data_IF_809579290522
#
_entry.id   IF_809579290522
#
_cell.length_a   1.000
_cell.length_b   1.000
_cell.length_c   1.000
_cell.angle_alpha   90.00
_cell.angle_beta   90.00
_cell.angle_gamma   90.00
#
_symmetry.space_group_name_H-M   'P 1'
#
loop_
_entity.id
_entity.type
_entity.pdbx_description
1 polymer ?
#
# COMPACT_ATOMS: atom_id res chain seq x y z
N UNK A 1 7.13 28.32 -2.53
CA UNK A 1 7.17 30.03 -3.33
C UNK A 1 5.89 30.56 -4.13
N UNK A 2 5.23 29.29 -4.99
CA UNK A 2 4.05 29.37 -6.07
C UNK A 2 2.81 30.18 -5.39
N UNK A 3 2.57 29.56 -4.27
CA UNK A 3 1.26 29.74 -3.82
C UNK A 3 1.10 31.22 -2.73
N UNK A 4 2.12 31.54 -2.41
CA UNK A 4 2.80 32.90 -1.98
C UNK A 4 2.79 34.19 -2.74
N UNK A 5 3.13 33.67 -3.75
CA UNK A 5 3.36 34.82 -5.04
C UNK A 5 1.61 35.09 -4.76
N UNK A 6 1.05 34.27 -5.79
CA UNK A 6 -0.58 34.00 -6.37
C UNK A 6 -1.70 34.57 -4.97
N UNK A 7 -1.38 34.55 -3.62
CA UNK A 7 -2.01 35.51 -2.02
C UNK A 7 -1.19 36.91 -2.57
N UNK A 8 -0.20 37.46 -3.15
CA UNK A 8 0.03 38.70 -2.94
C UNK A 8 -0.19 39.19 -4.83
N UNK A 9 -0.42 38.54 -5.77
CA UNK A 9 -1.04 39.35 -6.51
C UNK A 9 -2.67 39.25 -6.77
N UNK A 10 -3.46 38.84 -5.36
CA UNK A 10 -4.64 38.95 -5.20
C UNK A 10 -5.70 38.05 -5.70
N UNK A 11 -6.30 36.97 -4.67
CA UNK A 11 -7.13 36.05 -5.32
C UNK A 11 -8.92 36.17 -4.76
N UNK A 12 -9.36 36.47 -6.05
CA UNK A 12 -10.99 36.84 -5.37
C UNK A 12 -11.99 35.52 -4.87
N UNK A 13 -11.11 34.66 -5.27
CA UNK A 13 -12.46 33.10 -4.52
C UNK A 13 -10.89 32.16 -4.27
N UNK A 14 -11.05 31.41 -3.38
CA UNK A 14 -10.51 30.22 -2.94
C UNK A 14 -11.59 29.00 -2.89
N UNK A 15 -11.50 28.12 -3.30
CA UNK A 15 -11.97 27.26 -3.10
C UNK A 15 -10.97 25.89 -2.84
N UNK A 16 -11.52 25.44 -0.99
CA UNK A 16 -10.14 24.62 -0.74
C UNK A 16 -10.70 23.28 -0.49
N UNK A 17 -10.08 22.17 -0.24
CA UNK A 17 -10.43 21.32 0.01
C UNK A 17 -10.72 20.93 2.00
N UNK A 18 -12.04 20.69 1.82
CA UNK A 18 -12.49 20.56 3.88
C UNK A 18 -13.23 18.78 4.27
N UNK A 19 -12.28 18.04 3.15
CA UNK A 19 -12.66 16.28 3.55
C UNK A 19 -12.21 16.43 5.07
N UNK A 20 -11.07 17.04 5.73
CA UNK A 20 -10.24 17.06 7.33
C UNK A 20 -10.85 18.41 7.90
N UNK A 21 -11.68 19.33 7.88
CA UNK A 21 -11.32 20.42 8.48
C UNK A 21 -12.06 20.59 9.79
N UNK A 22 -12.62 19.22 10.31
CA UNK A 22 -12.96 19.34 11.74
C UNK A 22 -12.02 18.86 12.25
N UNK A 23 -10.88 18.08 11.64
CA UNK A 23 -10.09 17.37 12.52
C UNK A 23 -8.60 18.11 12.73
N UNK A 24 -8.57 18.78 14.27
CA UNK A 24 -7.44 19.71 14.38
C UNK A 24 -6.08 19.29 14.24
N UNK A 25 -5.37 20.55 14.30
CA UNK A 25 -3.62 20.05 13.89
C UNK A 25 -3.12 19.54 12.49
N UNK A 26 -1.96 18.95 12.66
CA UNK A 26 -1.38 18.57 11.25
C UNK A 26 -1.27 17.25 10.69
N UNK A 27 -1.57 17.20 9.19
CA UNK A 27 -1.51 15.56 9.09
C UNK A 27 -0.40 14.92 8.87
N UNK A 28 0.38 14.35 10.12
CA UNK A 28 1.37 13.69 10.28
C UNK A 28 2.32 13.30 8.17
N UNK A 29 3.44 13.14 8.71
CA UNK A 29 4.27 13.06 7.35
C UNK A 29 4.05 11.77 6.81
N UNK A 30 3.69 11.22 6.07
CA UNK A 30 3.38 9.34 5.27
C UNK A 30 4.93 8.54 5.89
N UNK A 31 5.62 9.15 6.42
CA UNK A 31 7.24 8.94 6.97
C UNK A 31 6.86 8.43 8.27
N UNK A 32 6.17 9.19 8.98
CA UNK A 32 6.03 8.47 10.03
C UNK A 32 5.03 6.98 10.18
N UNK A 33 4.52 6.41 9.17
CA UNK A 33 3.97 5.30 8.87
C UNK A 33 5.31 3.90 8.99
N UNK A 34 6.75 4.41 7.92
CA UNK A 34 7.97 3.51 7.75
C UNK A 34 7.90 2.96 9.16
N UNK A 35 8.18 3.15 10.26
CA UNK A 35 8.72 2.23 11.22
C UNK A 35 8.07 1.50 11.80
N UNK A 36 6.43 1.48 11.86
CA UNK A 36 5.14 0.54 12.40
C UNK A 36 5.74 -0.57 10.82
N UNK A 37 5.48 -0.34 9.94
CA UNK A 37 5.16 -1.58 8.51
C UNK A 37 6.99 -1.92 8.96
N UNK A 38 7.85 -1.14 9.06
CA UNK A 38 9.32 -2.18 8.66
C UNK A 38 9.49 -3.06 10.39
N UNK A 39 8.63 -3.13 11.40
CA UNK A 39 8.76 -3.89 12.73
C UNK A 39 7.73 -5.02 11.77
N UNK A 40 6.65 -5.05 11.28
CA UNK A 40 5.60 -5.37 10.82
C UNK A 40 6.16 -6.52 9.87
N UNK A 41 7.17 -5.78 8.98
CA UNK A 41 8.29 -7.09 7.51
C UNK A 41 9.11 -7.56 8.35
N UNK A 42 9.87 -7.20 9.83
CA UNK A 42 11.18 -7.50 9.83
C UNK A 42 10.58 -9.07 11.27
N UNK A 43 9.72 -8.39 11.84
CA UNK A 43 9.18 -9.29 12.91
C UNK A 43 8.58 -10.48 12.40
N UNK A 44 7.91 -10.61 11.83
CA UNK A 44 6.68 -11.75 10.95
C UNK A 44 7.62 -12.92 10.48
N UNK A 45 6.99 -14.00 11.25
CA UNK A 45 7.50 -15.27 11.13
C UNK A 45 6.81 -16.18 10.05
N UNK A 46 5.85 -15.40 8.96
CA UNK A 46 5.22 -15.95 8.24
C UNK A 46 5.25 -15.22 7.09
N UNK A 47 4.14 -15.18 6.02
CA UNK A 47 4.42 -14.13 4.76
C UNK A 47 3.22 -13.17 5.70
N UNK A 48 4.04 -11.71 4.90
CA UNK A 48 2.90 -10.52 5.39
C UNK A 48 2.19 -9.64 4.03
N UNK A 49 0.74 -9.19 4.78
CA UNK A 49 -0.16 -9.62 3.94
C UNK A 49 -0.39 -7.65 4.31
N UNK A 50 -0.08 -7.08 3.09
CA UNK A 50 -0.46 -5.46 3.57
C UNK A 50 -1.07 -5.05 2.61
N UNK A 51 -2.11 -4.43 3.30
CA UNK A 51 -3.49 -4.02 2.58
C UNK A 51 -3.89 -2.70 2.89
N UNK A 52 -3.68 -2.18 1.74
CA UNK A 52 -3.97 -0.54 1.42
C UNK A 52 -4.81 -0.16 0.13
N UNK A 53 -4.82 1.38 -0.21
CA UNK A 53 -5.24 1.28 -1.33
C UNK A 53 -4.20 2.08 -2.26
N UNK A 54 -4.93 0.95 -3.59
CA UNK A 54 -4.04 1.00 -4.76
C UNK A 54 -4.05 2.46 -5.42
N UNK A 55 -4.80 3.04 -4.85
CA UNK A 55 -4.00 4.91 -5.00
C UNK A 55 -2.86 5.86 -4.62
N UNK A 56 -2.46 4.95 -3.36
CA UNK A 56 -1.74 5.21 -2.63
C UNK A 56 0.24 4.81 -2.73
N UNK A 57 0.71 5.81 -3.92
CA UNK A 57 1.88 5.43 -4.41
C UNK A 57 2.89 5.78 -3.32
N UNK A 58 2.67 6.33 -2.52
CA UNK A 58 3.78 6.60 -1.73
C UNK A 58 3.88 5.65 -0.63
N UNK A 59 2.83 4.77 -0.22
CA UNK A 59 2.64 3.84 1.11
C UNK A 59 2.84 2.65 -0.02
N UNK A 60 2.94 2.52 -1.12
CA UNK A 60 3.19 1.08 -2.03
C UNK A 60 4.63 1.27 -1.79
N UNK A 61 5.11 2.24 -2.65
CA UNK A 61 7.06 2.88 -2.60
C UNK A 61 7.72 2.07 -0.99
N UNK A 62 7.04 2.88 -0.50
CA UNK A 62 7.45 2.54 1.30
C UNK A 62 7.23 1.11 1.65
N UNK A 63 5.83 0.07 1.53
CA UNK A 63 6.13 -0.95 1.70
C UNK A 63 7.12 -2.00 1.19
N UNK A 64 7.56 -1.70 -0.67
CA UNK A 64 8.09 -2.40 -1.46
C UNK A 64 9.71 -2.13 -1.20
N UNK A 65 10.12 -1.22 -0.49
CA UNK A 65 11.32 -0.61 -0.46
C UNK A 65 11.86 -1.35 1.55
N UNK A 66 10.92 -1.47 2.19
CA UNK A 66 10.98 -1.86 3.55
C UNK A 66 10.84 -3.93 3.29
N UNK A 67 10.14 -4.44 2.30
CA UNK A 67 9.99 -5.92 2.41
C UNK A 67 11.68 -6.07 1.45
N UNK A 68 12.23 -5.19 0.93
CA UNK A 68 13.37 -5.61 -0.04
C UNK A 68 14.28 -5.77 1.32
N UNK A 69 14.24 -4.64 2.14
CA UNK A 69 15.47 -4.77 3.11
C UNK A 69 14.94 -5.51 4.05
N UNK A 70 14.33 -6.05 4.48
CA UNK A 70 13.59 -7.26 5.11
C UNK A 70 14.20 -8.75 4.57
N UNK A 71 14.28 -8.67 3.24
CA UNK A 71 15.14 -9.98 2.44
C UNK A 71 13.71 -10.56 1.70
N UNK A 72 12.36 -9.51 1.70
CA UNK A 72 11.44 -10.25 1.20
C UNK A 72 11.05 -9.92 0.38
N UNK A 73 10.05 -10.74 -1.05
CA UNK A 73 9.89 -9.86 -2.47
C UNK A 73 8.67 -9.88 -2.27
N UNK A 74 8.24 -8.81 -3.03
CA UNK A 74 6.78 -8.45 -2.88
C UNK A 74 6.35 -9.16 -4.12
N UNK A 75 4.94 -9.23 -3.86
CA UNK A 75 3.93 -9.61 -5.19
C UNK A 75 2.70 -8.20 -5.09
N UNK A 76 2.06 -8.11 -5.45
CA UNK A 76 0.82 -7.36 -5.89
C UNK A 76 -0.20 -8.31 -6.44
N UNK A 77 -1.13 -8.03 -5.10
CA UNK A 77 -2.71 -8.97 -5.36
C UNK A 77 -3.95 -7.97 -5.55
N UNK A 78 -4.07 -8.03 -6.56
CA UNK A 78 -5.36 -6.38 -6.88
C UNK A 78 -5.36 -5.93 -8.11
N UNK A 79 -6.44 -6.02 -9.05
CA UNK A 79 -6.66 -5.74 -10.68
C UNK A 79 -6.17 -3.87 -10.67
N UNK A 80 -6.61 -3.31 -9.50
CA UNK A 80 -6.63 -2.08 -9.25
C UNK A 80 -4.95 -1.33 -9.11
N UNK A 81 -4.57 -2.00 -8.49
CA UNK A 81 -3.02 -2.15 -7.85
C UNK A 81 -1.74 -2.35 -9.21
N UNK A 82 -2.25 -3.42 -9.66
CA UNK A 82 -1.60 -3.54 -10.95
C UNK A 82 -1.26 -2.57 -11.74
N UNK A 83 -3.00 -2.35 -11.86
CA UNK A 83 -3.04 -1.13 -13.19
C UNK A 83 -2.32 -0.14 -12.57
N UNK A 84 -2.60 0.41 -11.49
CA UNK A 84 -1.96 1.91 -11.29
C UNK A 84 -0.16 1.68 -11.05
N UNK A 85 0.28 0.56 -10.71
CA UNK A 85 1.58 0.71 -10.49
C UNK A 85 1.84 0.39 -11.54
N UNK A 86 1.79 -0.12 -12.75
CA UNK A 86 1.97 -0.12 -14.14
C UNK A 86 1.95 1.31 -14.72
N UNK A 87 1.21 2.12 -14.30
CA UNK A 87 0.91 3.17 -14.81
C UNK A 87 1.78 4.25 -14.35
N UNK A 88 2.13 4.13 -12.77
CA UNK A 88 3.29 4.75 -12.44
C UNK A 88 4.40 4.23 -12.61
N UNK A 89 4.98 3.21 -13.20
CA UNK A 89 5.92 2.71 -13.95
C UNK A 89 6.31 3.39 -15.12
N UNK A 90 4.88 3.51 -15.83
CA UNK A 90 5.18 4.03 -17.14
C UNK A 90 5.53 5.73 -17.16
N UNK A 91 5.08 5.90 -16.53
CA UNK A 91 5.20 7.75 -16.17
C UNK A 91 6.28 8.09 -15.65
N UNK A 92 7.26 7.31 -15.07
CA UNK A 92 8.21 7.76 -13.93
C UNK A 92 8.19 7.97 -12.67
N UNK A 93 6.79 7.64 -12.42
CA UNK A 93 6.60 7.81 -10.91
C UNK A 93 6.95 6.98 -9.73
N UNK A 94 6.93 5.73 -10.49
CA UNK A 94 7.62 4.54 -9.59
C UNK A 94 8.84 3.59 -10.18
N UNK A 95 10.02 3.60 -9.64
CA UNK A 95 10.53 2.87 -10.17
C UNK A 95 10.77 1.32 -9.57
N UNK A 96 11.19 0.58 -10.70
CA UNK A 96 11.48 -0.65 -10.32
C UNK A 96 11.67 -1.29 -9.20
N UNK A 97 11.71 -1.93 -8.42
CA UNK A 97 12.31 -1.73 -7.26
C UNK A 97 13.64 -3.25 -7.33
N UNK A 98 14.78 -3.20 -6.62
CA UNK A 98 15.60 -4.45 -6.86
C UNK A 98 15.34 -6.05 -6.58
N UNK A 99 15.09 -6.72 -7.41
CA UNK A 99 14.40 -8.01 -8.02
C UNK A 99 13.12 -8.01 -8.39
N UNK A 100 12.58 -6.67 -8.83
CA UNK A 100 11.18 -7.37 -9.09
C UNK A 100 9.51 -6.81 -8.54
N UNK A 101 8.99 -6.95 -9.23
CA UNK A 101 7.47 -6.91 -8.45
C UNK A 101 7.22 -8.78 -8.84
N UNK A 102 7.24 -9.67 -8.03
CA UNK A 102 6.80 -11.11 -8.51
C UNK A 102 5.06 -11.18 -8.97
N UNK A 103 4.76 -12.23 -9.74
CA UNK A 103 3.83 -12.66 -9.94
C UNK A 103 3.00 -13.22 -9.01
N UNK A 104 1.57 -13.68 -9.14
CA UNK A 104 1.27 -14.75 -7.73
C UNK A 104 1.46 -15.61 -8.04
N UNK A 105 2.18 -16.38 -9.11
CA UNK A 105 2.60 -18.24 -9.81
C UNK A 105 3.89 -17.96 -9.47
N UNK A 106 4.57 -17.09 -9.05
CA UNK A 106 6.19 -17.24 -8.85
C UNK A 106 6.43 -16.96 -7.32
N UNK A 107 5.35 -17.47 -6.55
CA UNK A 107 5.23 -17.36 -4.96
C UNK A 107 5.78 -18.80 -4.49
N UNK A 108 5.50 -19.95 -5.67
CA UNK A 108 5.27 -20.99 -5.13
C UNK A 108 6.48 -21.61 -4.95
N UNK A 109 7.83 -21.14 -4.88
CA UNK A 109 9.49 -22.04 -4.78
C UNK A 109 9.95 -20.70 -3.67
N UNK A 110 9.18 -20.43 -2.72
CA UNK A 110 9.78 -19.00 -1.57
C UNK A 110 9.13 -19.67 -0.65
N UNK A 111 9.97 -19.65 0.39
CA UNK A 111 10.09 -19.67 2.31
C UNK A 111 9.31 -18.67 2.50
N UNK A 112 8.14 -18.94 3.51
CA UNK A 112 7.08 -17.75 3.66
C UNK A 112 7.40 -16.37 4.22
N UNK A 113 8.30 -16.40 4.93
CA UNK A 113 9.51 -15.40 5.31
C UNK A 113 10.09 -13.91 4.48
N UNK A 114 9.99 -15.01 3.37
CA UNK A 114 10.26 -14.35 2.05
C UNK A 114 8.94 -13.41 1.31
N UNK A 115 8.15 -13.11 1.90
CA UNK A 115 6.96 -13.21 0.73
C UNK A 115 6.38 -12.12 1.28
N UNK A 116 6.31 -10.89 0.72
CA UNK A 116 5.10 -9.77 1.01
C UNK A 116 4.22 -9.76 -0.34
N UNK A 117 3.00 -9.66 0.51
CA UNK A 117 1.69 -9.61 -0.21
C UNK A 117 1.08 -7.96 -0.16
N UNK A 118 1.25 -7.59 -1.33
CA UNK A 118 0.40 -6.10 -0.71
C UNK A 118 -0.86 -6.26 -1.54
N UNK A 119 -1.99 -6.23 -0.67
CA UNK A 119 -3.31 -6.60 -1.31
C UNK A 119 -4.17 -4.89 -1.34
N UNK A 120 -5.65 -5.27 -2.22
CA UNK A 120 -6.69 -3.96 -1.89
C UNK A 120 -7.72 -4.87 -1.19
N UNK A 121 -8.64 -3.99 -0.77
CA UNK A 121 -9.91 -4.14 -0.11
C UNK A 121 -9.81 -4.16 1.59
N UNK A 122 -9.08 -2.78 1.55
CA UNK A 122 -8.81 -2.53 3.15
C UNK A 122 -10.32 -1.96 4.05
N UNK A 123 -11.35 -1.81 2.72
CA UNK A 123 -12.65 -1.08 3.63
C UNK A 123 -13.44 -2.62 3.66
N UNK A 124 -12.87 -3.87 3.72
CA UNK A 124 -13.71 -5.35 3.37
C UNK A 124 -14.58 -5.33 2.05
N UNK A 125 -14.52 -4.67 0.97
CA UNK A 125 -15.28 -4.57 -0.26
C UNK A 125 -15.17 -6.05 -0.78
N UNK A 126 -16.41 -6.41 -0.93
CA UNK A 126 -16.73 -7.95 -1.04
C UNK A 126 -15.71 -8.82 -2.11
N UNK A 127 -15.52 -8.32 -3.35
CA UNK A 127 -14.40 -8.54 -4.57
C UNK A 127 -13.49 -7.97 -4.55
N UNK A 128 -12.97 -7.59 -3.61
CA UNK A 128 -11.44 -7.06 -3.33
C UNK A 128 -10.48 -8.46 -2.64
N UNK A 129 -9.16 -8.54 -3.06
CA UNK A 129 -8.41 -9.25 -2.74
C UNK A 129 -8.42 -9.91 -1.62
N UNK A 130 -8.62 -8.89 -0.31
CA UNK A 130 -8.36 -9.37 0.76
C UNK A 130 -9.88 -9.99 1.07
N UNK A 131 -11.00 -9.73 1.26
CA UNK A 131 -12.23 -10.47 1.29
C UNK A 131 -12.27 -11.92 0.53
N UNK A 132 -11.27 -11.86 -0.81
CA UNK A 132 -11.27 -13.30 -1.50
C UNK A 132 -10.04 -14.02 -0.71
N UNK A 133 -9.27 -13.77 -0.06
CA UNK A 133 -7.82 -14.01 0.29
C UNK A 133 -8.66 -14.60 1.60
N UNK A 134 -9.34 -13.74 2.44
CA UNK A 134 -10.13 -14.48 3.95
C UNK A 134 -10.95 -15.17 3.77
N UNK A 135 -11.73 -14.99 2.76
CA UNK A 135 -12.81 -16.68 2.24
C UNK A 135 -12.35 -17.53 1.79
N UNK A 136 -11.07 -17.71 1.45
CA UNK A 136 -10.49 -18.80 0.30
C UNK A 136 -10.81 -19.27 -0.97
N UNK A 137 -11.19 -17.76 -1.81
CA UNK A 137 -11.97 -18.05 -3.26
C UNK A 137 -11.07 -17.18 -3.84
N UNK A 138 -9.93 -16.65 -3.59
CA UNK A 138 -8.97 -15.94 -4.31
C UNK A 138 -8.40 -16.76 -5.06
N UNK A 139 -7.63 -17.08 -6.14
CA UNK A 139 -7.21 -18.10 -7.13
C UNK A 139 -5.81 -18.45 -6.66
N UNK A 140 -4.94 -17.38 -6.30
CA UNK A 140 -3.63 -17.86 -6.30
C UNK A 140 -3.50 -18.18 -4.67
N UNK A 141 -4.08 -17.09 -3.76
CA UNK A 141 -3.52 -16.85 -2.51
C UNK A 141 -4.71 -17.39 -1.37
N UNK A 142 -4.43 -17.87 -0.26
CA UNK A 142 -5.29 -18.47 0.70
C UNK A 142 -4.22 -17.56 1.96
N UNK A 143 -5.28 -17.43 3.01
CA UNK A 143 -4.16 -16.99 4.18
C UNK A 143 -4.02 -18.62 4.99
N UNK A 144 -2.86 -18.44 5.47
CA UNK A 144 -2.05 -19.71 6.21
C UNK A 144 -1.71 -19.54 7.29
N UNK A 145 -1.41 -20.51 8.53
CA UNK A 145 -1.00 -19.90 9.70
C UNK A 145 0.60 -19.37 10.25
N UNK A 146 0.66 -18.64 10.68
CA UNK A 146 1.55 -17.65 11.03
C UNK A 146 1.18 -16.20 9.78
N UNK A 147 0.03 -16.28 8.85
CA UNK A 147 0.41 -15.13 8.26
C UNK A 147 0.71 -13.92 9.04
N UNK A 148 1.25 -12.61 9.03
CA UNK A 148 0.51 -11.25 9.39
C UNK A 148 0.04 -10.57 8.07
N UNK A 149 -1.56 -10.16 8.73
CA UNK A 149 -2.24 -9.10 7.99
C UNK A 149 -2.05 -7.62 8.41
N UNK A 150 -1.78 -7.13 7.44
CA UNK A 150 -1.36 -5.34 8.17
C UNK A 150 -2.60 -4.56 7.43
N UNK A 151 -3.26 -3.69 8.44
CA UNK A 151 -4.11 -2.89 7.66
C UNK A 151 -3.41 -1.70 7.35
N UNK A 152 -3.11 -0.98 6.32
CA UNK A 152 -2.45 -0.21 6.15
C UNK A 152 -3.11 1.22 5.65
N UNK A 153 -4.41 1.29 6.26
CA UNK A 153 -5.40 2.12 5.99
C UNK A 153 -6.66 2.37 6.36
N UNK A 154 -6.63 3.78 7.29
CA UNK A 154 -8.20 4.12 7.96
C UNK A 154 -9.63 3.64 7.27
N UNK A 155 -10.29 3.05 8.15
CA UNK A 155 -11.49 2.89 8.27
C UNK A 155 -12.15 3.83 7.71
N UNK A 156 -13.27 4.18 6.52
CA UNK A 156 -14.44 4.94 6.00
C UNK A 156 -15.55 4.94 6.64
N UNK A 157 -15.94 5.25 7.32
CA UNK A 157 -17.24 5.79 8.08
C UNK A 157 -18.25 4.92 6.68
N UNK A 158 -18.61 3.55 7.52
CA UNK A 158 -19.67 2.95 6.38
C UNK A 158 -19.82 1.71 6.59
#
# INVERSE_FOLDING_TARGET
ARLAELGRRGVRLLLSDSTNAPNEGITPSEMTVRPALDQALSESEGRVIVVTFASNLARLRQIVELASESGRRSCLVGRSMLRNVATAMELGYLQQPPGGLLAPRDLAGLADTEVCLLATGSQGEPLAALSRIASGTHPFVRVRPRDTVVLAANPIPG
#
